data_IF_070180561655
#
_entry.id   IF_070180561655
#
_cell.length_a   1.000
_cell.length_b   1.000
_cell.length_c   1.000
_cell.angle_alpha   90.00
_cell.angle_beta   90.00
_cell.angle_gamma   90.00
#
_symmetry.space_group_name_H-M   'P 1'
#
loop_
_entity.id
_entity.type
_entity.pdbx_description
1 polymer ?
#
# COMPACT_ATOMS: atom_id res chain seq x y z
N UNK A 1 -22.25 -31.62 7.24
CA UNK A 1 -23.15 -30.97 6.69
C UNK A 1 -22.83 -29.23 7.04
N UNK A 2 -22.42 -27.93 6.48
CA UNK A 2 -21.80 -27.00 6.62
C UNK A 2 -23.36 -26.46 6.78
N UNK A 3 -23.38 -25.90 8.74
CA UNK A 3 -24.87 -25.15 8.57
C UNK A 3 -24.66 -23.58 7.70
N UNK A 4 -25.49 -23.41 6.99
CA UNK A 4 -25.44 -21.84 6.41
C UNK A 4 -25.42 -20.63 7.04
N UNK A 5 -24.30 -20.08 7.04
CA UNK A 5 -23.65 -18.94 7.18
C UNK A 5 -24.22 -17.78 8.36
N UNK A 6 -25.59 -17.82 7.81
CA UNK A 6 -26.68 -17.13 8.04
C UNK A 6 -27.35 -17.64 9.52
N UNK A 7 -26.77 -18.47 10.23
CA UNK A 7 -27.37 -19.28 11.65
C UNK A 7 -26.29 -18.67 12.87
N UNK A 8 -25.01 -17.85 11.64
CA UNK A 8 -23.60 -17.38 13.09
C UNK A 8 -23.74 -16.48 12.69
N UNK A 9 -24.17 -15.46 12.25
CA UNK A 9 -24.75 -14.08 12.26
C UNK A 9 -24.83 -13.59 13.81
N UNK A 10 -24.45 -12.50 14.47
CA UNK A 10 -24.82 -12.06 15.47
C UNK A 10 -24.59 -10.51 15.62
N UNK A 11 -24.89 -10.14 16.38
CA UNK A 11 -24.68 -8.46 16.89
C UNK A 11 -23.58 -8.62 17.89
N UNK A 12 -23.45 -9.58 18.74
CA UNK A 12 -21.92 -9.51 19.55
C UNK A 12 -20.99 -9.75 18.65
N UNK A 13 -20.99 -11.33 17.80
CA UNK A 13 -19.89 -11.03 16.75
C UNK A 13 -19.26 -9.55 16.21
N UNK A 14 -20.47 -9.23 15.32
CA UNK A 14 -20.70 -7.83 14.33
C UNK A 14 -19.51 -6.47 15.27
N UNK A 15 -19.87 -6.91 16.42
CA UNK A 15 -19.66 -5.67 17.73
C UNK A 15 -17.62 -5.95 17.66
N UNK A 16 -17.67 -7.71 18.14
CA UNK A 16 -16.48 -7.72 18.84
C UNK A 16 -15.20 -7.82 17.32
N UNK A 17 -16.10 -7.79 16.00
CA UNK A 17 -15.11 -7.58 15.13
C UNK A 17 -13.73 -6.39 15.14
N UNK A 18 -12.85 -6.35 15.33
CA UNK A 18 -11.83 -5.53 15.10
C UNK A 18 -10.84 -5.67 14.30
N UNK A 19 -9.76 -4.42 13.91
CA UNK A 19 -9.09 -4.40 13.03
C UNK A 19 -7.91 -4.67 13.61
N UNK A 20 -7.87 -4.50 14.95
CA UNK A 20 -6.45 -4.71 15.43
C UNK A 20 -6.74 -6.00 16.13
N UNK A 21 -5.37 -6.44 15.93
CA UNK A 21 -4.08 -7.78 16.55
C UNK A 21 -4.87 -7.35 17.72
N UNK A 22 -4.21 -8.62 18.71
CA UNK A 22 -3.84 -8.82 20.11
C UNK A 22 -3.04 -7.76 20.73
N UNK A 23 -2.07 -7.49 19.73
CA UNK A 23 -0.71 -6.47 19.85
C UNK A 23 -0.62 -5.50 19.36
N UNK A 24 -1.87 -4.97 19.02
CA UNK A 24 -2.29 -3.36 18.47
C UNK A 24 -2.29 -3.07 17.54
N UNK A 25 -1.59 -4.22 16.60
CA UNK A 25 -1.17 -3.90 15.26
C UNK A 25 -2.28 -3.92 14.20
N UNK A 26 -2.43 -2.96 13.58
CA UNK A 26 -3.88 -2.98 12.38
C UNK A 26 -3.76 -3.56 11.15
N UNK A 27 -4.32 -4.84 11.23
CA UNK A 27 -4.06 -6.01 10.04
C UNK A 27 -4.47 -5.12 8.78
N UNK A 28 -5.72 -4.70 8.68
CA UNK A 28 -6.54 -3.95 7.57
C UNK A 28 -5.03 -3.07 6.99
N UNK A 29 -4.38 -2.21 8.10
CA UNK A 29 -3.61 -1.00 7.35
C UNK A 29 -2.38 -2.22 6.51
N UNK A 30 -1.92 -3.27 7.29
CA UNK A 30 -0.88 -4.17 6.60
C UNK A 30 -1.87 -4.63 5.26
N UNK A 31 -2.64 -5.25 5.18
CA UNK A 31 -2.94 -5.85 4.03
C UNK A 31 -3.31 -4.69 2.84
N UNK A 32 -3.74 -3.53 3.23
CA UNK A 32 -4.04 -2.37 1.92
C UNK A 32 -2.35 -2.23 1.49
N UNK A 33 -1.33 -1.80 2.54
CA UNK A 33 0.13 -1.55 1.92
C UNK A 33 0.78 -3.22 1.01
N UNK A 34 0.42 -4.01 1.65
CA UNK A 34 0.70 -5.39 0.76
C UNK A 34 0.17 -5.35 -0.57
N UNK A 35 -1.42 -4.90 -0.32
CA UNK A 35 -2.23 -4.18 -1.86
C UNK A 35 -1.67 -3.17 -2.67
N UNK A 36 -1.27 -2.28 -2.25
CA UNK A 36 -0.65 -1.38 -3.17
C UNK A 36 0.93 -1.80 -3.41
N UNK A 37 1.62 -2.77 -2.52
CA UNK A 37 2.86 -2.81 -3.35
C UNK A 37 2.66 -4.10 -4.35
N UNK A 38 1.78 -4.68 -4.84
CA UNK A 38 1.60 -5.38 -5.65
C UNK A 38 0.81 -4.59 -6.72
N UNK A 39 -0.09 -3.13 -6.47
CA UNK A 39 0.07 -2.23 -7.54
C UNK A 39 1.63 -1.90 -7.51
N UNK A 40 2.16 -1.58 -7.20
CA UNK A 40 3.24 -0.86 -7.58
C UNK A 40 4.41 -1.73 -8.55
N UNK A 41 4.28 -3.16 -7.79
CA UNK A 41 5.07 -4.20 -8.97
C UNK A 41 4.73 -4.29 -10.33
N UNK A 42 3.61 -4.20 -10.30
CA UNK A 42 2.42 -4.55 -11.65
C UNK A 42 2.86 -3.57 -12.38
N UNK A 43 3.12 -2.34 -12.04
CA UNK A 43 2.99 -0.87 -12.94
C UNK A 43 4.11 -1.40 -14.00
N UNK A 44 3.30 -0.64 -15.23
CA UNK A 44 3.58 -1.49 -16.80
C UNK A 44 5.35 -0.60 -16.49
N UNK A 45 5.92 0.62 -16.27
CA UNK A 45 7.07 0.90 -16.26
C UNK A 45 8.01 0.02 -15.48
N UNK A 46 7.77 -0.56 -14.64
CA UNK A 46 8.68 -1.38 -14.00
C UNK A 46 8.25 -2.72 -13.86
N UNK A 47 7.19 -3.41 -13.69
CA UNK A 47 6.78 -4.95 -13.54
C UNK A 47 8.04 -5.59 -14.57
N UNK A 48 7.96 -5.39 -16.29
CA UNK A 48 8.83 -6.51 -16.75
C UNK A 48 10.16 -6.12 -16.99
N UNK A 49 11.21 -5.28 -15.79
CA UNK A 49 12.44 -5.44 -15.55
C UNK A 49 12.14 -6.20 -14.15
N UNK A 50 11.73 -5.24 -12.96
CA UNK A 50 11.93 -5.92 -11.81
C UNK A 50 11.04 -6.99 -11.25
N UNK A 51 10.13 -7.12 -11.84
CA UNK A 51 9.23 -7.74 -11.24
C UNK A 51 8.24 -8.62 -11.88
N UNK A 52 8.87 -9.14 -13.00
CA UNK A 52 8.13 -9.75 -14.21
C UNK A 52 7.53 -11.62 -13.54
N UNK A 53 8.04 -12.06 -12.15
CA UNK A 53 7.82 -13.07 -11.52
C UNK A 53 6.23 -12.32 -10.89
N UNK A 54 5.59 -11.42 -10.60
CA UNK A 54 4.53 -10.66 -9.93
C UNK A 54 3.41 -11.18 -11.02
N UNK A 55 2.62 -11.85 -9.64
CA UNK A 55 1.03 -11.76 -10.59
C UNK A 55 0.33 -10.77 -9.86
N UNK A 56 -0.70 -10.16 -10.56
CA UNK A 56 -1.78 -9.42 -10.15
C UNK A 56 -2.67 -9.71 -9.30
N UNK A 57 -3.30 -8.93 -8.07
CA UNK A 57 -3.53 -9.51 -6.85
C UNK A 57 -5.42 -9.07 -7.60
N UNK A 58 -6.62 -9.95 -7.44
CA UNK A 58 -7.68 -9.88 -8.50
C UNK A 58 -8.26 -8.53 -7.86
N UNK A 59 -7.55 -8.11 -6.51
CA UNK A 59 -8.57 -6.82 -6.11
C UNK A 59 -8.03 -5.60 -6.51
N UNK A 60 -6.98 -5.52 -7.35
CA UNK A 60 -6.40 -4.49 -7.64
C UNK A 60 -7.02 -3.60 -8.69
N UNK A 61 -7.69 -4.53 -9.38
CA UNK A 61 -8.97 -4.16 -10.50
C UNK A 61 -9.55 -3.41 -9.72
N UNK A 62 -10.25 -3.61 -8.24
CA UNK A 62 -11.19 -2.69 -7.91
C UNK A 62 -10.70 -1.59 -7.16
N UNK A 63 -9.69 -0.90 -7.16
CA UNK A 63 -8.60 -0.23 -6.73
C UNK A 63 -8.83 1.36 -7.84
N UNK A 64 -9.18 2.22 -7.58
CA UNK A 64 -9.50 3.03 -8.53
C UNK A 64 -8.50 4.37 -8.58
N UNK A 65 -6.91 4.01 -9.32
CA UNK A 65 -5.81 4.48 -9.77
C UNK A 65 -6.09 5.92 -10.36
N UNK A 66 -6.70 6.32 -10.86
CA UNK A 66 -7.11 7.17 -11.72
C UNK A 66 -6.36 8.80 -11.72
N UNK A 67 -6.80 8.85 -10.48
CA UNK A 67 -6.89 10.13 -9.08
C UNK A 67 -5.32 9.51 -8.64
N UNK A 68 -4.46 9.00 -8.99
CA UNK A 68 -3.23 8.73 -7.60
C UNK A 68 -1.93 8.98 -8.85
N UNK A 69 -1.10 9.53 -8.70
CA UNK A 69 0.38 9.40 -9.49
C UNK A 69 1.25 8.22 -8.94
N UNK A 70 0.29 7.02 -9.28
CA UNK A 70 0.70 5.72 -9.13
C UNK A 70 2.51 5.55 -9.85
N UNK A 71 2.04 5.96 -11.14
CA UNK A 71 3.51 5.67 -12.04
C UNK A 71 4.81 6.98 -11.41
N UNK A 72 4.92 7.79 -11.12
CA UNK A 72 5.29 8.40 -10.46
C UNK A 72 6.02 7.86 -8.61
N UNK A 73 5.07 7.12 -8.14
CA UNK A 73 5.39 6.52 -7.31
C UNK A 73 6.52 5.44 -7.65
N UNK A 74 5.86 4.60 -8.19
CA UNK A 74 6.76 3.43 -8.58
C UNK A 74 7.88 3.53 -9.28
N UNK A 75 8.61 4.60 -9.96
CA UNK A 75 9.70 4.77 -10.38
C UNK A 75 10.32 5.60 -8.88
N UNK A 76 9.94 6.27 -8.32
CA UNK A 76 10.47 7.24 -7.31
C UNK A 76 10.66 6.17 -6.19
N UNK A 77 9.83 5.06 -5.67
CA UNK A 77 10.37 4.25 -4.62
C UNK A 77 11.04 2.88 -5.50
N UNK A 78 11.72 2.70 -5.99
CA UNK A 78 12.66 2.08 -7.51
C UNK A 78 13.40 3.23 -7.36
N UNK A 79 13.85 4.58 -7.29
CA UNK A 79 14.64 5.22 -7.47
C UNK A 79 15.53 5.24 -5.85
N UNK A 80 14.39 4.85 -4.92
CA UNK A 80 14.96 5.27 -3.78
C UNK A 80 16.03 3.47 -3.05
N UNK A 81 15.00 2.84 -3.71
CA UNK A 81 15.77 1.37 -3.64
C UNK A 81 17.15 1.18 -4.13
N UNK A 82 17.03 1.78 -5.65
CA UNK A 82 18.42 1.45 -5.60
C UNK A 82 19.54 2.64 -5.84
N UNK A 83 19.10 3.85 -4.89
CA UNK A 83 19.84 4.74 -4.53
C UNK A 83 20.85 4.33 -2.94
N UNK A 84 19.52 3.34 -2.60
CA UNK A 84 20.57 2.88 -1.02
C UNK A 84 20.92 1.64 -1.26
N UNK A 85 20.72 0.40 -2.54
CA UNK A 85 20.97 -0.75 -2.71
C UNK A 85 22.58 -0.12 -3.09
N UNK A 86 23.52 -0.84 -2.51
CA UNK A 86 24.74 -0.66 -3.40
C UNK A 86 25.49 -1.82 -3.98
N UNK A 87 25.22 -1.28 -5.88
CA UNK A 87 25.29 -1.91 -6.60
C UNK A 87 27.26 -2.16 -6.92
N UNK A 88 27.46 -3.33 -7.70
CA UNK A 88 28.78 -3.42 -8.12
C UNK A 88 29.37 -1.73 -9.05
N UNK A 89 28.44 -1.66 -9.77
CA UNK A 89 28.66 -0.79 -10.89
C UNK A 89 28.63 0.76 -10.65
N UNK A 90 28.59 1.39 -9.25
CA UNK A 90 28.23 2.70 -8.51
C UNK A 90 26.95 3.31 -9.41
N UNK A 91 26.07 2.47 -9.76
CA UNK A 91 24.71 3.08 -10.66
C UNK A 91 24.12 3.84 -9.03
N UNK A 92 24.17 3.31 -8.51
CA UNK A 92 23.41 4.32 -6.59
C UNK A 92 23.97 5.43 -6.83
N UNK A 93 25.05 5.85 -7.15
CA UNK A 93 25.75 7.28 -7.00
C UNK A 93 25.31 8.35 -8.31
N UNK A 94 24.75 7.74 -9.06
CA UNK A 94 24.39 8.29 -10.17
C UNK A 94 22.81 9.16 -10.26
N UNK A 95 21.67 8.41 -8.84
CA UNK A 95 20.85 8.69 -8.55
C UNK A 95 20.95 10.08 -7.58
N UNK A 96 19.89 11.08 -8.49
CA UNK A 96 20.19 12.39 -7.12
C UNK A 96 18.85 11.64 -6.25
N UNK A 97 19.42 11.33 -5.28
CA UNK A 97 18.51 11.02 -3.95
C UNK A 97 18.01 12.25 -3.36
N UNK A 98 18.29 13.68 -3.45
CA UNK A 98 17.44 14.59 -2.83
C UNK A 98 16.16 15.23 -4.03
N UNK A 99 16.10 14.78 -5.05
CA UNK A 99 14.95 15.03 -6.01
C UNK A 99 14.11 13.76 -5.51
N UNK A 100 14.50 12.22 -5.43
CA UNK A 100 13.78 11.08 -4.95
C UNK A 100 12.84 11.84 -3.74
N UNK A 101 13.82 12.04 -2.66
CA UNK A 101 13.26 12.05 -1.48
C UNK A 101 12.08 13.34 -1.55
N UNK A 102 12.12 13.98 -2.02
CA UNK A 102 11.61 15.54 -2.38
C UNK A 102 10.29 14.61 -2.86
N UNK A 103 10.21 14.05 -4.73
CA UNK A 103 9.10 13.53 -4.81
C UNK A 103 8.44 12.76 -4.14
N UNK A 104 9.06 11.76 -3.31
CA UNK A 104 8.15 10.94 -2.12
C UNK A 104 7.65 11.54 -1.36
N UNK A 105 7.73 12.47 -1.23
CA UNK A 105 7.60 13.66 0.19
C UNK A 105 6.42 14.34 -0.19
N UNK A 106 6.02 14.87 -1.24
CA UNK A 106 5.12 15.27 -1.77
C UNK A 106 4.12 14.29 -2.28
N UNK A 107 4.27 12.88 -2.50
CA UNK A 107 3.54 12.03 -2.81
C UNK A 107 2.73 11.53 -1.05
N UNK A 108 3.49 11.45 -0.74
CA UNK A 108 2.92 10.79 1.29
C UNK A 108 2.03 11.68 1.43
N UNK A 109 2.95 13.26 1.65
CA UNK A 109 2.28 14.49 2.07
C UNK A 109 0.85 14.57 1.26
N UNK A 110 0.63 14.09 0.45
CA UNK A 110 -0.43 14.43 -0.20
C UNK A 110 -2.12 14.22 -0.08
N UNK A 111 -3.02 14.78 -0.32
CA UNK A 111 -4.30 14.51 0.05
C UNK A 111 -5.05 13.32 -0.50
N UNK A 112 -4.26 12.91 -2.12
CA UNK A 112 -3.92 11.48 -3.05
C UNK A 112 -3.86 10.69 -2.33
N UNK A 113 -2.94 9.96 -1.33
CA UNK A 113 -2.70 9.67 -0.77
C UNK A 113 -3.40 9.20 0.74
N UNK A 114 -3.99 9.96 1.19
CA UNK A 114 -4.74 10.10 1.86
C UNK A 114 -6.97 9.44 1.49
N UNK A 115 -6.70 9.63 0.36
CA UNK A 115 -7.69 9.16 -0.45
C UNK A 115 -7.71 7.81 -1.14
N UNK A 116 -6.68 7.40 -1.25
CA UNK A 116 -5.74 6.00 -1.98
C UNK A 116 -6.21 5.17 -0.53
N UNK A 117 -5.66 5.21 0.56
CA UNK A 117 -5.47 4.99 1.92
C UNK A 117 -6.88 4.20 2.18
N UNK A 118 -7.58 5.38 2.91
CA UNK A 118 -9.25 4.84 2.70
C UNK A 118 -9.55 4.15 1.86
N UNK A 119 -9.72 4.23 0.54
CA UNK A 119 -10.39 3.38 -0.36
C UNK A 119 -9.86 1.64 -0.47
N UNK A 120 -8.53 1.69 -0.66
CA UNK A 120 -7.86 0.15 -0.14
C UNK A 120 -8.08 0.11 1.52
N UNK A 121 -7.98 0.36 2.36
CA UNK A 121 -8.57 0.27 3.85
C UNK A 121 -10.20 -0.27 3.38
N UNK A 122 -10.63 0.74 2.81
CA UNK A 122 -12.45 0.17 3.08
C UNK A 122 -12.27 -1.18 2.14
N UNK A 123 -11.48 -1.61 1.07
CA UNK A 123 -11.99 -2.77 0.30
C UNK A 123 -11.38 -3.97 0.73
N UNK A 124 -10.50 -3.58 1.54
CA UNK A 124 -9.74 -4.66 2.21
C UNK A 124 -10.21 -5.11 3.47
N UNK A 125 -10.74 -3.82 4.32
CA UNK A 125 -11.46 -4.56 5.64
C UNK A 125 -12.40 -5.41 5.42
N UNK A 126 -13.10 -5.83 4.72
CA UNK A 126 -14.80 -6.67 4.95
C UNK A 126 -14.08 -8.13 4.77
N UNK A 127 -13.34 -8.18 4.49
CA UNK A 127 -12.52 -9.78 3.78
C UNK A 127 -11.40 -10.15 5.17
N UNK A 128 -10.57 -8.78 5.82
CA UNK A 128 -9.47 -8.97 7.19
C UNK A 128 -9.68 -9.41 8.23
N UNK A 129 -11.20 -8.29 8.01
CA UNK A 129 -12.00 -8.22 9.28
C UNK A 129 -12.61 -9.26 9.82
N UNK A 130 -12.17 -10.34 10.45
CA UNK A 130 -12.71 -11.89 10.92
C UNK A 130 -12.71 -12.31 12.57
N UNK A 131 -13.91 -12.76 13.04
CA UNK A 131 -13.86 -13.30 14.14
C UNK A 131 -12.84 -14.74 14.12
N UNK A 132 -11.58 -14.52 15.05
CA UNK A 132 -10.88 -15.77 15.02
C UNK A 132 -11.99 -17.32 15.59
N UNK A 133 -12.59 -17.33 16.42
CA UNK A 133 -13.55 -18.07 16.76
C UNK A 133 -14.42 -18.92 15.29
N UNK A 134 -15.15 -17.95 15.37
CA UNK A 134 -15.93 -18.37 14.14
C UNK A 134 -15.97 -18.43 12.86
N UNK A 135 -14.54 -17.93 12.36
CA UNK A 135 -14.53 -17.38 10.84
C UNK A 135 -15.04 -16.68 10.39
N UNK A 136 -16.46 -15.52 10.49
CA UNK A 136 -17.13 -15.03 10.21
C UNK A 136 -16.49 -13.65 10.02
N UNK A 137 -16.72 -13.07 8.76
CA UNK A 137 -15.60 -11.73 8.44
C UNK A 137 -16.96 -10.79 8.18
N UNK A 138 -16.57 -9.39 8.38
CA UNK A 138 -17.55 -8.86 8.04
C UNK A 138 -18.38 -8.31 6.54
N UNK A 139 -17.33 -9.32 5.78
CA UNK A 139 -18.27 -9.33 4.39
C UNK A 139 -19.63 -10.28 4.11
N UNK A 140 -19.90 -11.11 5.42
CA UNK A 140 -20.43 -12.26 5.24
C UNK A 140 -21.80 -11.14 6.33
N UNK A 141 -21.78 -9.78 6.43
CA UNK A 141 -22.59 -8.56 7.03
C UNK A 141 -23.37 -7.96 5.53
N UNK A 142 -22.43 -7.72 4.83
CA UNK A 142 -22.12 -6.80 3.66
C UNK A 142 -23.72 -7.10 3.02
N UNK A 143 -24.15 -8.10 2.80
CA UNK A 143 -25.42 -8.69 1.70
C UNK A 143 -26.58 -7.48 2.33
N UNK A 144 -27.79 -8.54 1.62
CA UNK A 144 -28.91 -7.59 1.08
C UNK A 144 -29.57 -6.63 2.48
N UNK A 145 -29.20 -7.14 3.67
CA UNK A 145 -29.80 -7.02 5.02
C UNK A 145 -28.40 -5.89 5.94
N UNK A 146 -27.50 -5.47 5.05
CA UNK A 146 -26.37 -4.56 6.10
C UNK A 146 -26.81 -3.34 6.33
N UNK A 147 -27.94 -2.43 5.96
CA UNK A 147 -28.98 -1.64 6.52
C UNK A 147 -29.21 -2.27 7.51
N UNK A 148 -30.08 -3.55 8.13
CA UNK A 148 -30.43 -4.31 9.37
C UNK A 148 -29.18 -3.61 10.14
N UNK A 149 -28.16 -4.78 9.60
CA UNK A 149 -27.62 -5.04 10.76
C UNK A 149 -26.62 -3.43 11.57
N UNK A 150 -26.35 -2.50 10.28
CA UNK A 150 -25.69 -1.31 10.99
C UNK A 150 -27.10 -0.64 11.89
N UNK A 151 -28.27 -0.71 11.34
CA UNK A 151 -29.15 -0.52 12.43
C UNK A 151 -29.33 -0.68 13.85
N UNK A 152 -29.09 -2.16 13.42
CA UNK A 152 -28.87 -3.09 15.30
C UNK A 152 -27.50 -2.28 16.07
N UNK A 153 -26.61 -1.88 15.22
CA UNK A 153 -25.42 -1.10 15.93
C UNK A 153 -25.86 0.02 16.24
N UNK A 154 -26.44 0.70 15.38
CA UNK A 154 -26.27 2.15 15.86
C UNK A 154 -27.84 1.93 17.29
N UNK A 155 -29.03 1.38 17.42
CA UNK A 155 -29.55 0.39 18.33
C UNK A 155 -28.86 0.76 19.60
N UNK A 156 -27.77 -0.61 19.37
CA UNK A 156 -27.03 -0.92 20.25
C UNK A 156 -26.28 -0.02 21.27
N UNK A 157 -25.22 0.89 20.67
CA UNK A 157 -24.81 2.12 21.01
C UNK A 157 -26.13 3.33 21.91
N UNK A 158 -27.05 3.03 21.60
CA UNK A 158 -27.89 3.65 21.92
C UNK A 158 -28.51 3.60 23.19
N UNK A 159 -28.31 2.59 23.59
CA UNK A 159 -28.95 1.66 24.95
C UNK A 159 -27.93 2.37 26.06
N UNK A 160 -29.20 3.05 27.12
CA UNK A 160 -28.18 3.29 28.21
C UNK A 160 -27.43 2.01 29.26
N UNK A 161 -27.64 1.04 29.08
CA UNK A 161 -26.70 0.00 30.07
C UNK A 161 -25.36 -0.07 29.14
N UNK A 162 -25.49 0.22 27.79
CA UNK A 162 -23.71 0.31 27.08
C UNK A 162 -22.91 1.39 27.11
N UNK A 163 -23.93 2.36 27.41
CA UNK A 163 -23.16 3.91 28.07
C UNK A 163 -22.75 3.45 29.26
N UNK A 164 -23.47 3.43 30.23
CA UNK A 164 -23.35 3.10 31.96
C UNK A 164 -21.86 1.93 32.28
N UNK A 165 -21.47 1.13 30.84
CA UNK A 165 -20.60 -0.13 30.99
C UNK A 165 -19.53 0.27 30.80
N UNK A 166 -19.61 1.33 29.16
CA UNK A 166 -18.08 2.04 28.86
C UNK A 166 -18.01 2.99 29.78
N UNK A 167 -18.71 3.61 30.22
CA UNK A 167 -18.23 4.56 31.60
C UNK A 167 -17.56 4.17 32.81
N UNK A 168 -18.14 2.97 33.13
CA UNK A 168 -17.97 1.78 34.15
C UNK A 168 -16.21 1.46 34.06
N UNK A 169 -16.18 0.82 32.74
CA UNK A 169 -14.74 1.02 32.25
C UNK A 169 -13.54 1.84 32.60
N UNK A 170 -14.25 2.91 31.73
CA UNK A 170 -13.08 4.41 31.77
C UNK A 170 -12.85 4.40 33.49
N UNK A 171 -13.87 4.99 34.03
CA UNK A 171 -13.75 5.41 35.27
C UNK A 171 -12.91 4.00 36.08
N UNK A 172 -12.86 3.00 36.23
CA UNK A 172 -11.79 2.14 36.74
C UNK A 172 -10.45 1.81 36.01
N UNK A 173 -10.29 2.83 34.97
CA UNK A 173 -8.52 2.49 34.28
C UNK A 173 -8.66 1.13 33.42
N UNK A 174 -9.59 0.67 33.33
CA UNK A 174 -9.82 -0.45 32.47
C UNK A 174 -10.26 -0.32 30.54
N UNK A 175 -9.92 1.50 30.20
CA UNK A 175 -10.55 1.70 28.99
C UNK A 175 -9.71 3.22 28.83
N UNK A 176 -8.67 3.25 28.24
CA UNK A 176 -8.31 4.90 27.66
C UNK A 176 -9.42 5.20 27.01
N UNK A 177 -9.34 6.86 26.96
CA UNK A 177 -9.79 7.54 26.03
C UNK A 177 -9.21 7.71 24.62
N UNK A 178 -8.19 6.92 24.39
CA UNK A 178 -7.42 6.32 23.32
C UNK A 178 -7.90 5.42 21.89
N UNK A 179 -8.42 4.00 23.39
CA UNK A 179 -8.93 2.55 23.27
C UNK A 179 -10.15 2.85 23.16
N UNK A 180 -11.16 4.25 23.80
CA UNK A 180 -12.21 4.36 23.27
C UNK A 180 -12.46 4.73 21.94
N UNK A 181 -11.64 5.91 21.75
CA UNK A 181 -11.51 6.51 20.15
C UNK A 181 -11.04 5.85 19.18
N UNK A 182 -10.06 5.03 19.46
CA UNK A 182 -9.20 3.78 18.48
C UNK A 182 -10.91 2.50 18.04
N UNK A 183 -11.31 2.22 19.03
CA UNK A 183 -12.44 0.88 19.05
C UNK A 183 -13.86 2.10 17.97
N UNK A 184 -14.33 3.57 18.72
CA UNK A 184 -14.93 4.03 17.93
C UNK A 184 -14.83 4.22 16.34
N UNK A 185 -13.59 4.73 15.83
CA UNK A 185 -13.39 4.74 15.04
C UNK A 185 -13.74 3.44 13.78
N UNK A 186 -13.25 2.47 14.48
CA UNK A 186 -13.54 0.61 14.03
C UNK A 186 -15.11 0.45 13.68
N UNK A 187 -15.94 1.22 14.90
CA UNK A 187 -17.57 0.94 14.58
C UNK A 187 -17.72 1.96 13.51
N UNK A 188 -17.12 3.28 13.28
CA UNK A 188 -17.71 4.20 12.42
C UNK A 188 -17.16 3.54 10.91
N UNK A 189 -15.94 2.70 11.06
CA UNK A 189 -15.54 2.08 9.33
C UNK A 189 -16.51 1.44 9.28
N UNK A 190 -16.88 0.12 10.34
CA UNK A 190 -18.23 -0.68 10.30
C UNK A 190 -19.53 -0.17 9.34
N UNK A 191 -20.17 0.99 10.37
CA UNK A 191 -20.94 1.27 9.78
C UNK A 191 -20.91 2.20 8.91
N UNK A 192 -20.03 2.50 8.28
CA UNK A 192 -19.26 3.40 6.83
C UNK A 192 -19.57 1.95 5.60
N UNK A 193 -19.80 1.06 5.64
CA UNK A 193 -19.74 -0.01 5.31
C UNK A 193 -20.74 -0.97 5.12
N UNK A 194 -21.43 -0.99 6.15
CA UNK A 194 -22.85 -1.71 5.89
C UNK A 194 -23.86 -0.54 5.20
N UNK A 195 -24.10 0.74 5.94
CA UNK A 195 -24.72 1.91 5.89
C UNK A 195 -23.92 3.07 5.69
N UNK A 196 -23.74 4.30 4.77
CA UNK A 196 -23.18 5.26 4.93
C UNK A 196 -24.10 6.42 5.63
N UNK A 197 -24.86 6.35 5.71
CA UNK A 197 -26.04 7.11 5.95
C UNK A 197 -25.95 6.97 7.50
N UNK A 198 -25.76 6.00 8.52
CA UNK A 198 -25.93 5.48 9.44
C UNK A 198 -24.69 6.59 10.25
N UNK A 199 -23.70 6.77 9.32
CA UNK A 199 -22.62 7.28 10.27
C UNK A 199 -22.89 9.02 11.17
N UNK A 200 -23.08 9.72 10.35
CA UNK A 200 -23.61 10.89 11.08
C UNK A 200 -24.95 10.82 12.21
N UNK A 201 -25.52 10.19 11.71
CA UNK A 201 -26.66 10.25 12.95
C UNK A 201 -25.76 9.73 14.34
N UNK A 202 -25.20 8.59 14.16
CA UNK A 202 -24.12 7.43 14.98
C UNK A 202 -23.43 8.30 15.91
N UNK A 203 -22.80 9.52 14.91
CA UNK A 203 -21.76 10.15 15.49
C UNK A 203 -22.01 11.35 16.36
N UNK A 204 -22.85 12.38 16.03
CA UNK A 204 -24.28 13.30 16.72
C UNK A 204 -24.86 12.65 17.62
N UNK A 205 -25.26 11.77 17.95
CA UNK A 205 -25.12 10.65 19.54
C UNK A 205 -24.93 10.66 20.33
N UNK A 206 -23.30 10.08 19.81
CA UNK A 206 -22.58 10.25 21.02
C UNK A 206 -21.66 11.44 21.24
N UNK A 207 -21.72 12.09 20.42
CA UNK A 207 -20.81 13.80 20.98
C UNK A 207 -21.86 14.60 22.08
N UNK A 208 -23.12 13.94 21.76
CA UNK A 208 -24.54 14.87 23.00
C UNK A 208 -24.36 13.92 23.95
N UNK A 209 -23.46 12.99 24.47
CA UNK A 209 -23.26 12.14 25.47
C UNK A 209 -22.14 12.48 26.51
N UNK A 210 -22.50 13.48 27.21
CA UNK A 210 -21.57 14.02 28.50
C UNK A 210 -21.00 13.25 29.12
N UNK A 211 -21.25 11.81 29.29
CA UNK A 211 -20.90 10.86 30.50
C UNK A 211 -19.52 10.06 29.54
N UNK A 212 -19.68 10.22 27.92
CA UNK A 212 -18.55 9.60 27.32
C UNK A 212 -17.47 10.67 26.90
N UNK A 213 -15.89 10.37 26.32
CA UNK A 213 -15.50 11.75 25.91
C UNK A 213 -15.42 11.86 24.54
N UNK A 214 -15.40 12.76 24.25
CA UNK A 214 -15.24 13.02 22.65
C UNK A 214 -14.87 12.32 21.62
N UNK A 215 -15.65 12.00 20.49
CA UNK A 215 -15.29 10.61 19.44
C UNK A 215 -14.73 12.01 18.72
N UNK A 216 -13.15 11.45 18.28
CA UNK A 216 -12.83 12.14 17.48
C UNK A 216 -12.91 11.31 16.29
N UNK A 217 -13.60 11.45 15.29
CA UNK A 217 -14.13 11.02 13.94
C UNK A 217 -13.02 11.45 12.76
N UNK A 218 -12.30 10.11 12.84
CA UNK A 218 -10.83 9.83 12.16
C UNK A 218 -11.31 9.44 10.79
N UNK A 219 -12.74 9.15 10.13
CA UNK A 219 -13.16 8.42 8.94
C UNK A 219 -12.45 9.01 7.76
N UNK A 220 -12.27 10.05 7.42
CA UNK A 220 -11.28 11.12 6.31
C UNK A 220 -10.18 11.60 6.43
N UNK A 221 -9.96 11.81 7.48
CA UNK A 221 -8.37 12.29 8.48
C UNK A 221 -7.43 11.72 8.37
N UNK A 222 -8.05 10.14 8.67
CA UNK A 222 -6.29 9.27 9.61
C UNK A 222 -5.91 9.22 8.04
N UNK A 223 -4.44 8.41 8.02
CA UNK A 223 -3.79 7.65 7.30
C UNK A 223 -4.04 6.59 7.24
N UNK A 224 -4.39 6.20 6.83
CA UNK A 224 -4.88 4.55 6.71
C UNK A 224 -3.90 3.41 5.80
N UNK A 225 -2.82 4.20 5.17
CA UNK A 225 -1.87 3.85 5.00
C UNK A 225 -0.57 3.90 5.63
N UNK A 226 -0.58 4.52 7.03
CA UNK A 226 0.41 5.15 7.78
C UNK A 226 1.48 5.90 6.97
N UNK A 227 2.87 6.16 7.30
CA UNK A 227 3.74 6.86 6.88
C UNK A 227 4.64 5.87 5.73
N UNK A 228 5.50 6.48 4.80
CA UNK A 228 6.47 5.83 3.95
C UNK A 228 5.91 4.38 3.72
N UNK A 229 6.33 4.19 2.48
CA UNK A 229 6.32 2.64 2.37
C UNK A 229 8.22 2.26 2.55
N UNK A 230 8.21 0.77 3.11
CA UNK A 230 9.61 0.19 3.08
C UNK A 230 10.01 0.07 1.61
N UNK A 231 11.01 0.92 1.33
CA UNK A 231 11.72 0.75 0.31
C UNK A 231 12.72 -1.23 0.47
N UNK A 232 13.43 -1.06 1.32
CA UNK A 232 13.46 -2.77 1.39
C UNK A 232 12.87 -3.77 1.18
N UNK A 233 11.44 -4.11 0.76
CA UNK A 233 10.60 -4.96 0.65
C UNK A 233 10.58 -4.66 -1.44
N UNK A 234 11.12 -4.32 -1.70
CA UNK A 234 11.79 -4.43 -3.11
C UNK A 234 13.42 -4.71 -3.28
N UNK A 235 14.32 -4.53 -2.21
CA UNK A 235 15.88 -4.37 -2.28
C UNK A 235 16.21 -5.97 -3.08
N UNK A 236 15.59 -6.90 -2.92
CA UNK A 236 15.79 -8.51 -3.53
C UNK A 236 15.69 -8.61 -4.98
N UNK A 237 14.26 -7.57 -5.21
CA UNK A 237 13.71 -7.65 -6.70
C UNK A 237 15.02 -6.85 -7.83
N UNK A 238 15.01 -5.85 -6.82
CA UNK A 238 16.43 -4.97 -7.60
C UNK A 238 17.17 -5.54 -7.96
N UNK A 239 17.89 -6.43 -6.87
CA UNK A 239 19.66 -6.66 -6.78
C UNK A 239 19.56 -8.46 -7.96
N UNK A 240 18.33 -8.18 -7.75
CA UNK A 240 18.59 -10.19 -8.73
C UNK A 240 17.87 -9.61 -10.25
N UNK A 241 17.82 -8.23 -10.39
CA UNK A 241 17.24 -7.61 -11.76
C UNK A 241 18.32 -7.86 -12.71
N UNK A 242 19.61 -7.17 -11.90
CA UNK A 242 20.88 -7.00 -12.36
C UNK A 242 21.91 -8.48 -12.84
N UNK A 243 20.47 -9.59 -12.36
CA UNK A 243 21.66 -10.98 -12.70
C UNK A 243 20.37 -11.48 -13.82
N UNK A 244 19.32 -10.59 -14.16
CA UNK A 244 18.56 -11.56 -15.32
C UNK A 244 19.23 -11.19 -16.62
N UNK A 245 19.65 -11.81 -17.80
CA UNK A 245 20.28 -12.11 -19.00
C UNK A 245 19.13 -11.05 -19.48
N UNK A 246 19.42 -10.22 -19.88
CA UNK A 246 18.69 -8.99 -20.69
C UNK A 246 18.82 -9.85 -21.98
N UNK A 247 18.41 -10.74 -22.80
CA UNK A 247 18.25 -11.87 -23.92
C UNK A 247 18.12 -10.39 -25.04
N UNK A 248 18.97 -9.95 -25.91
CA UNK A 248 18.19 -8.92 -27.26
C UNK A 248 17.41 -9.81 -27.73
N UNK A 249 16.15 -9.29 -27.96
CA UNK A 249 14.89 -9.78 -28.65
C UNK A 249 15.43 -11.15 -30.04
N UNK A 250 15.05 -11.72 -29.60
CA UNK A 250 15.45 -12.80 -30.77
C UNK A 250 14.60 -12.23 -32.13
N UNK A 251 16.06 -11.97 -33.49
CA UNK A 251 16.06 -11.07 -34.48
C UNK A 251 16.25 -9.77 -34.61
N UNK A 252 16.81 -9.04 -33.21
CA UNK A 252 16.86 -7.59 -33.47
C UNK A 252 18.55 -7.56 -34.15
N UNK A 253 18.80 -8.21 -35.18
CA UNK A 253 19.91 -7.55 -36.21
C UNK A 253 19.72 -6.09 -36.96
N UNK A 254 19.54 -5.08 -35.79
CA UNK A 254 19.15 -3.82 -36.13
C UNK A 254 20.55 -3.04 -36.57
N UNK A 255 20.21 -3.37 -38.36
CA UNK A 255 21.12 -1.94 -38.88
C UNK A 255 20.57 -0.52 -38.80
N UNK A 256 21.72 0.12 -38.34
CA UNK A 256 21.77 1.74 -38.43
C UNK A 256 20.90 2.80 -39.39
N UNK A 257 20.73 2.05 -40.10
CA UNK A 257 20.39 2.45 -41.63
C UNK A 257 18.89 2.14 -41.66
N UNK A 258 18.40 2.18 -41.26
CA UNK A 258 16.46 1.77 -41.35
C UNK A 258 15.76 3.26 -41.01
N UNK A 259 14.72 3.48 -41.90
CA UNK A 259 13.81 4.15 -41.74
C UNK A 259 13.14 4.33 -40.65
N UNK A 260 12.78 3.36 -39.92
CA UNK A 260 11.86 2.50 -38.92
C UNK A 260 12.39 2.48 -37.50
N UNK A 261 13.54 3.19 -37.11
CA UNK A 261 13.96 3.55 -36.11
C UNK A 261 12.88 3.34 -34.81
N UNK A 262 12.26 2.37 -34.50
CA UNK A 262 11.55 2.47 -33.29
C UNK A 262 12.04 3.09 -32.07
N UNK A 263 12.05 4.32 -32.01
CA UNK A 263 12.56 5.12 -30.85
C UNK A 263 11.56 4.25 -28.90
N UNK A 264 12.10 3.49 -28.66
CA UNK A 264 11.90 3.03 -27.70
C UNK A 264 12.19 4.39 -26.96
N UNK A 265 11.07 4.96 -26.63
CA UNK A 265 10.57 5.60 -25.47
C UNK A 265 10.99 4.75 -24.03
N UNK A 266 12.38 4.85 -23.51
CA UNK A 266 13.32 4.48 -22.33
C UNK A 266 11.86 5.06 -21.56
N UNK A 267 11.70 4.61 -20.21
CA UNK A 267 10.53 5.53 -18.96
C UNK A 267 11.55 6.51 -18.80
N UNK A 268 10.89 7.77 -19.02
CA UNK A 268 11.50 9.12 -18.99
C UNK A 268 11.89 9.02 -16.95
N UNK A 269 13.68 8.54 -17.16
CA UNK A 269 14.10 8.50 -16.04
C UNK A 269 15.08 9.38 -15.74
N UNK A 270 14.97 10.64 -16.95
CA UNK A 270 15.24 12.25 -16.76
C UNK A 270 15.04 12.79 -14.99
N UNK A 271 13.91 12.67 -14.73
CA UNK A 271 13.82 12.98 -13.55
C UNK A 271 14.86 12.86 -12.23
N UNK A 272 15.70 11.54 -11.97
CA UNK A 272 15.96 11.14 -11.24
C UNK A 272 17.39 11.01 -11.25
N UNK A 273 17.70 10.93 -12.37
CA UNK A 273 19.53 10.42 -13.17
C UNK A 273 20.16 11.93 -12.75
N UNK A 274 21.36 12.57 -12.13
CA UNK A 274 21.93 13.07 -11.99
C UNK A 274 22.83 12.94 -14.26
N UNK A 275 22.65 14.10 -14.52
CA UNK A 275 22.87 14.32 -16.20
C UNK A 275 24.61 14.80 -15.95
N UNK A 276 25.03 14.93 -14.65
CA UNK A 276 26.63 14.76 -14.97
C UNK A 276 27.23 13.26 -15.21
N UNK A 277 27.50 13.50 -16.03
CA UNK A 277 28.57 12.24 -16.63
C UNK A 277 29.64 12.05 -15.97
N UNK A 278 29.59 11.48 -14.62
CA UNK A 278 30.78 10.97 -14.29
C UNK A 278 31.98 10.40 -15.13
N UNK A 279 33.03 10.91 -15.21
CA UNK A 279 34.14 11.04 -16.18
C UNK A 279 34.78 9.26 -16.10
N UNK A 280 34.02 8.09 -16.06
CA UNK A 280 33.58 6.73 -16.01
C UNK A 280 35.14 6.17 -17.19
N UNK A 281 36.16 7.16 -17.59
CA UNK A 281 37.10 6.98 -18.83
C UNK A 281 36.38 6.65 -20.14
N UNK A 282 35.35 6.13 -20.41
CA UNK A 282 34.62 5.77 -21.82
C UNK A 282 35.16 6.84 -22.94
N UNK A 283 35.39 8.06 -22.38
CA UNK A 283 35.19 8.96 -23.38
C UNK A 283 36.52 9.96 -22.77
N UNK A 284 37.66 9.62 -22.08
CA UNK A 284 39.02 10.05 -22.25
C UNK A 284 39.90 8.99 -22.35
N UNK A 285 40.20 7.88 -23.30
CA UNK A 285 40.77 6.97 -23.52
C UNK A 285 41.52 6.60 -22.30
N UNK A 286 41.73 6.78 -20.95
CA UNK A 286 41.88 5.67 -19.97
C UNK A 286 41.01 4.58 -19.72
N UNK A 287 41.16 3.77 -19.86
CA UNK A 287 40.50 2.61 -19.80
C UNK A 287 40.36 2.11 -18.16
N UNK A 288 39.68 1.69 -17.78
CA UNK A 288 39.07 1.47 -16.24
C UNK A 288 39.90 -0.07 -16.45
N UNK A 289 40.93 0.27 -15.36
CA UNK A 289 41.72 -0.80 -15.02
C UNK A 289 40.77 -2.87 -14.52
N UNK A 290 40.27 -2.78 -16.54
CA UNK A 290 39.28 -3.93 -16.25
C UNK A 290 40.03 -5.35 -16.37
N UNK A 291 41.37 -5.08 -16.87
CA UNK A 291 42.48 -6.20 -17.61
C UNK A 291 42.26 -7.28 -16.30
N UNK A 292 42.51 -6.90 -15.24
CA UNK A 292 41.87 -8.16 -14.06
C UNK A 292 41.21 -8.52 -14.13
N UNK A 293 40.24 -8.19 -14.75
CA UNK A 293 38.51 -8.99 -14.56
C UNK A 293 38.30 -9.53 -15.66
N UNK A 294 38.60 -9.42 -16.94
CA UNK A 294 38.07 -10.07 -18.32
C UNK A 294 38.95 -11.13 -18.40
N UNK A 295 39.30 -11.83 -17.70
CA UNK A 295 40.30 -13.28 -17.58
C UNK A 295 39.36 -14.55 -18.76
N UNK A 296 38.34 -14.24 -19.18
CA UNK A 296 37.50 -15.22 -19.75
C UNK A 296 36.78 -14.19 -21.00
N UNK A 297 37.19 -15.41 -22.42
CA UNK A 297 37.14 -15.28 -23.62
C UNK A 297 35.49 -14.89 -23.83
N UNK A 298 34.94 -15.43 -23.09
CA UNK A 298 33.46 -15.07 -23.42
C UNK A 298 32.70 -13.35 -23.14
N UNK A 299 33.23 -12.77 -22.59
CA UNK A 299 33.04 -11.41 -22.62
C UNK A 299 33.25 -10.08 -23.42
N UNK A 300 33.93 -11.34 -24.55
CA UNK A 300 34.66 -10.67 -25.46
C UNK A 300 33.76 -9.89 -26.77
N UNK A 301 32.10 -10.45 -26.36
CA UNK A 301 31.13 -9.97 -27.63
C UNK A 301 30.25 -9.02 -26.81
N UNK A 302 31.42 -7.63 -26.69
CA UNK A 302 30.07 -6.22 -26.36
C UNK A 302 31.24 -4.82 -26.69
N UNK A 303 31.13 -4.73 -27.72
CA UNK A 303 31.53 -3.83 -28.43
C UNK A 303 31.64 -3.87 -29.96
N UNK A 304 30.67 -3.99 -30.82
CA UNK A 304 30.28 -3.12 -32.11
C UNK A 304 29.06 -2.45 -32.01
#
# INVERSE_FOLDING_TARGET
>A
MSQPVSDKLSLEILQSLSPFSPEGSDLVTRASRDLLMTCIKTDLRVHKVFFSHVVPDPLQEQVDLRTFPMEPLAVALLGETMANTKDDYKFHSTINKGAVDDALRDIYGSLQWKKLGFQMYSLVYPEVVQDAASGVSLKDFMGYDADVWAERLVQHIQEPRWTASVQQRIVRGHYTEDDYNRDMNALFVKLHLLDPQSVIPAYQFLLNKRALPAVNLELATRNYLGGPLDWRVLQFDVENAERKPTAPLPGVTRSLDSPHMEVFHGTAVDDFIVTECRNLGLWSGLRPDNVSRLAHTRDKCRMM
#
